data_IF_249537606349
#
_entry.id   IF_249537606349
#
_cell.length_a   1.000
_cell.length_b   1.000
_cell.length_c   1.000
_cell.angle_alpha   90.00
_cell.angle_beta   90.00
_cell.angle_gamma   90.00
#
_symmetry.space_group_name_H-M   'P 1'
#
loop_
_entity.id
_entity.type
_entity.pdbx_description
1 polymer ?
#
# COMPACT_ATOMS: atom_id res chain seq x y z
N UNK A 1 7.63 -0.37 -1.52
CA UNK A 1 6.46 0.11 -1.12
C UNK A 1 6.66 0.04 0.22
N UNK A 2 6.33 0.85 1.23
CA UNK A 2 6.34 0.38 2.59
C UNK A 2 4.98 0.62 3.56
N UNK A 3 4.84 -0.15 4.44
CA UNK A 3 3.78 0.36 5.14
C UNK A 3 4.62 0.89 6.68
N UNK A 4 4.66 2.33 7.15
CA UNK A 4 4.61 2.34 8.76
C UNK A 4 3.04 3.02 9.35
N UNK A 5 2.50 2.11 10.63
CA UNK A 5 1.45 2.30 11.20
C UNK A 5 0.46 1.92 10.32
N UNK A 6 -0.30 2.56 10.08
CA UNK A 6 -2.01 2.76 9.48
C UNK A 6 -1.41 3.21 7.72
N UNK A 7 -0.31 3.41 7.55
CA UNK A 7 -0.01 4.88 6.35
C UNK A 7 1.07 2.83 5.41
N UNK A 8 -0.07 3.57 3.52
CA UNK A 8 0.53 2.55 2.76
C UNK A 8 1.45 3.86 2.11
N UNK A 9 2.54 3.41 1.88
CA UNK A 9 3.42 4.62 1.16
C UNK A 9 3.66 3.69 -0.53
N UNK A 10 3.67 4.17 -1.72
CA UNK A 10 3.92 4.19 -2.68
C UNK A 10 4.80 4.89 -3.49
N UNK A 11 5.77 4.52 -3.64
CA UNK A 11 6.92 4.97 -4.64
C UNK A 11 7.06 4.66 -5.94
N UNK A 12 6.89 5.39 -6.96
CA UNK A 12 7.42 4.81 -8.31
C UNK A 12 8.64 5.51 -8.97
N UNK A 13 9.79 5.23 -9.28
CA UNK A 13 10.32 6.29 -10.10
C UNK A 13 11.44 5.10 -11.32
N UNK A 14 10.97 5.54 -12.35
CA UNK A 14 11.64 4.58 -13.49
C UNK A 14 12.85 5.35 -13.35
N UNK A 15 14.24 4.75 -13.65
CA UNK A 15 15.31 5.01 -14.07
C UNK A 15 15.65 5.76 -15.40
N UNK A 16 16.04 6.76 -15.94
CA UNK A 16 16.20 7.17 -16.96
C UNK A 16 17.40 6.95 -17.81
N UNK A 17 17.15 5.69 -18.14
CA UNK A 17 18.05 4.76 -18.91
C UNK A 17 18.44 5.31 -20.36
N UNK A 18 18.17 7.00 -20.43
CA UNK A 18 18.23 7.49 -21.71
C UNK A 18 18.87 7.83 -22.62
N UNK A 19 20.08 7.79 -21.84
CA UNK A 19 21.73 8.51 -22.26
C UNK A 19 21.99 8.28 -24.04
N UNK A 20 21.56 6.91 -24.46
CA UNK A 20 21.44 6.28 -25.54
C UNK A 20 20.96 6.45 -26.29
N UNK A 21 19.72 6.88 -25.70
CA UNK A 21 18.43 7.00 -26.60
C UNK A 21 17.76 8.13 -27.42
N UNK A 22 17.68 8.09 -28.56
CA UNK A 22 17.59 9.00 -29.22
C UNK A 22 15.70 9.72 -29.46
N UNK A 23 15.14 10.05 -28.83
CA UNK A 23 13.29 10.06 -29.38
C UNK A 23 12.97 11.14 -29.88
N UNK A 24 12.18 10.79 -31.19
CA UNK A 24 11.45 11.65 -32.17
C UNK A 24 10.11 12.44 -31.18
N UNK A 25 9.49 12.00 -30.51
CA UNK A 25 8.34 12.19 -29.54
C UNK A 25 8.57 11.28 -28.53
N UNK A 26 8.03 12.31 -27.32
CA UNK A 26 7.54 11.23 -25.93
C UNK A 26 6.51 12.12 -25.33
N UNK A 27 5.22 11.67 -25.72
CA UNK A 27 4.22 11.99 -25.41
C UNK A 27 3.49 11.79 -23.84
N UNK A 28 4.70 10.81 -22.76
CA UNK A 28 4.27 10.15 -21.55
C UNK A 28 5.46 10.54 -21.17
N UNK A 29 6.12 11.72 -19.91
CA UNK A 29 7.00 11.56 -19.05
C UNK A 29 6.81 10.83 -17.99
N UNK A 30 7.93 9.84 -17.67
CA UNK A 30 8.22 8.90 -16.85
C UNK A 30 8.84 9.66 -15.17
N UNK A 31 7.29 10.37 -14.65
CA UNK A 31 7.80 11.15 -13.28
C UNK A 31 7.77 10.18 -12.81
N UNK A 32 8.93 10.61 -11.47
CA UNK A 32 8.85 10.03 -10.05
C UNK A 32 7.52 9.99 -9.47
N UNK A 33 6.64 9.28 -9.08
CA UNK A 33 5.69 9.29 -7.92
C UNK A 33 6.14 9.39 -6.43
N UNK A 34 4.85 9.74 -5.55
CA UNK A 34 4.54 9.27 -4.06
C UNK A 34 3.28 9.41 -4.21
N UNK A 35 2.38 8.10 -3.76
CA UNK A 35 1.41 7.84 -3.18
C UNK A 35 1.04 7.33 -1.66
N UNK A 36 0.17 8.18 -1.51
CA UNK A 36 0.59 7.58 0.46
C UNK A 36 -1.45 7.73 0.43
N UNK A 37 -1.31 6.12 1.06
CA UNK A 37 -3.09 5.65 1.50
C UNK A 37 -2.56 5.41 3.17
N UNK A 38 -4.26 6.09 3.35
CA UNK A 38 -4.57 6.01 4.98
C UNK A 38 -5.14 4.26 5.04
N UNK A 39 -4.44 3.61 5.49
CA UNK A 39 -5.37 2.10 5.92
C UNK A 39 -6.95 1.88 7.32
N UNK A 40 -7.54 1.84 6.91
CA UNK A 40 -8.74 1.59 7.61
C UNK A 40 -7.98 0.76 8.87
N UNK A 41 -9.26 0.82 10.39
CA UNK A 41 -8.52 -0.43 11.35
C UNK A 41 -9.08 -1.49 10.87
N UNK A 42 -8.02 -2.78 11.45
CA UNK A 42 -7.45 -4.19 10.83
C UNK A 42 -7.47 -4.33 9.42
N UNK A 43 -7.21 -3.06 8.20
CA UNK A 43 -6.82 -3.57 7.30
C UNK A 43 -5.26 -3.59 7.18
N UNK A 44 -4.88 -4.33 6.26
CA UNK A 44 -3.33 -5.01 6.40
C UNK A 44 -3.21 -5.71 4.88
N UNK A 45 -2.25 -5.21 4.55
CA UNK A 45 -1.13 -5.11 3.11
C UNK A 45 -1.22 -6.56 3.25
N UNK A 46 -1.70 -7.38 2.12
CA UNK A 46 -1.86 -9.30 2.57
C UNK A 46 -0.65 -8.94 1.31
N UNK A 47 -0.58 -8.89 -0.23
CA UNK A 47 0.11 -9.14 -1.00
C UNK A 47 0.08 -7.29 -2.07
N UNK A 48 1.46 -7.63 -3.02
CA UNK A 48 1.68 -6.60 -4.08
C UNK A 48 1.80 -7.27 -5.44
N UNK A 49 1.78 -7.21 -6.32
CA UNK A 49 2.32 -7.87 -7.59
C UNK A 49 2.28 -6.59 -9.04
N UNK A 50 3.06 -6.73 -9.36
CA UNK A 50 3.13 -6.06 -10.52
C UNK A 50 2.72 -6.97 -12.31
N UNK A 51 1.58 -5.83 -12.63
CA UNK A 51 1.44 -6.86 -13.50
C UNK A 51 0.91 -6.17 -15.05
N UNK A 52 1.40 -6.41 -16.11
CA UNK A 52 1.17 -5.01 -17.39
C UNK A 52 1.36 -3.80 -17.25
N UNK A 53 2.52 -3.46 -15.93
CA UNK A 53 2.70 -2.30 -16.18
C UNK A 53 1.93 -1.55 -15.11
N UNK A 54 0.85 -2.26 -14.08
CA UNK A 54 0.02 -2.11 -13.26
C UNK A 54 0.18 -2.34 -11.76
N UNK A 55 0.29 -1.28 -10.55
CA UNK A 55 0.92 -2.12 -9.27
C UNK A 55 -0.70 -2.86 -8.40
N UNK A 56 -0.68 -4.15 -8.73
CA UNK A 56 -2.10 -4.82 -8.04
C UNK A 56 -1.57 -4.47 -6.17
N UNK A 57 -2.61 -3.81 -5.30
CA UNK A 57 -1.97 -4.27 -3.93
C UNK A 57 -3.15 -5.03 -3.07
N UNK A 58 -3.50 -6.31 -2.95
CA UNK A 58 -3.70 -6.08 -2.00
C UNK A 58 -3.99 -6.28 -0.28
N UNK A 59 -5.31 -6.01 -0.08
CA UNK A 59 -5.56 -5.77 1.14
C UNK A 59 -6.52 -6.84 1.96
N UNK A 60 -6.24 -7.36 2.96
CA UNK A 60 -6.88 -8.61 4.18
C UNK A 60 -7.23 -7.21 5.00
N UNK A 61 -8.57 -7.39 5.78
CA UNK A 61 -9.11 -6.91 6.81
C UNK A 61 -9.21 -8.01 8.27
N UNK A 62 -8.55 -7.88 9.16
CA UNK A 62 -8.73 -9.29 10.43
C UNK A 62 -10.10 -8.56 10.67
N UNK A 63 -11.27 -9.11 11.13
CA UNK A 63 -11.84 -9.21 12.06
C UNK A 63 -11.45 -9.81 13.46
N UNK A 64 -11.33 -8.69 14.51
CA UNK A 64 -11.25 -8.88 15.84
C UNK A 64 -12.05 -10.56 16.61
N UNK A 65 -11.52 -11.25 16.92
CA UNK A 65 -11.97 -12.43 17.55
C UNK A 65 -13.05 -12.00 18.74
N UNK A 66 -14.26 -12.13 18.76
CA UNK A 66 -15.07 -11.92 20.24
C UNK A 66 -14.71 -12.23 21.37
N UNK A 67 -13.73 -11.74 21.92
CA UNK A 67 -13.78 -12.03 23.15
C UNK A 67 -14.73 -11.83 24.09
N UNK A 68 -15.54 -12.70 24.79
CA UNK A 68 -16.75 -12.22 25.70
C UNK A 68 -16.64 -12.20 26.70
N UNK A 69 -15.93 -11.41 27.64
CA UNK A 69 -15.65 -11.65 29.19
C UNK A 69 -16.52 -11.24 30.16
N UNK A 70 -16.97 -12.33 30.83
CA UNK A 70 -17.99 -12.19 32.16
C UNK A 70 -17.31 -11.19 33.50
N UNK A 71 -17.80 -10.40 33.96
CA UNK A 71 -16.95 -9.31 34.69
C UNK A 71 -18.16 -9.37 36.34
N UNK A 72 -18.00 -10.39 36.95
CA UNK A 72 -18.59 -10.59 37.91
C UNK A 72 -18.27 -9.14 39.46
N UNK A 73 -19.54 -8.43 40.01
CA UNK A 73 -20.01 -7.76 40.40
C UNK A 73 -19.71 -8.34 41.79
N UNK A 74 -18.79 -7.68 42.82
CA UNK A 74 -18.70 -8.11 43.80
C UNK A 74 -19.52 -6.85 44.96
N UNK A 75 -19.79 -7.58 45.80
CA UNK A 75 -20.94 -6.38 46.78
C UNK A 75 -20.01 -6.67 48.39
N UNK A 76 -19.98 -5.59 48.90
CA UNK A 76 -19.64 -5.57 50.64
C UNK A 76 -20.54 -6.00 51.45
#
# INVERSE_FOLDING_TARGET
MTVEDRQLVVRGKQDDDSRDRIFLHRGIAARQFQRTFLLADGVEVAGAMMENGLLHVDLMRAKPDAVVQTIKIETK
#
